data_IF_450283206604
#
_entry.id   IF_450283206604
#
_cell.length_a   1.000
_cell.length_b   1.000
_cell.length_c   1.000
_cell.angle_alpha   90.00
_cell.angle_beta   90.00
_cell.angle_gamma   90.00
#
_symmetry.space_group_name_H-M   'P 1'
#
loop_
_entity.id
_entity.type
_entity.pdbx_description
1 polymer ?
#
# COMPACT_ATOMS: atom_id res chain seq x y z
N UNK A 1 -58.43 -25.84 -54.12
CA UNK A 1 -57.30 -25.90 -54.25
C UNK A 1 -55.68 -24.78 -54.33
N UNK A 2 -55.92 -24.19 -53.36
CA UNK A 2 -54.78 -22.89 -52.95
C UNK A 2 -53.56 -23.31 -52.04
N UNK A 3 -53.22 -25.15 -51.42
CA UNK A 3 -52.72 -25.20 -50.32
C UNK A 3 -51.35 -25.79 -50.78
N UNK A 4 -50.69 -25.90 -52.40
CA UNK A 4 -49.58 -26.55 -52.84
C UNK A 4 -48.73 -25.81 -53.82
N UNK A 5 -49.01 -24.30 -53.68
CA UNK A 5 -47.97 -22.87 -54.47
C UNK A 5 -46.98 -22.63 -53.40
N UNK A 6 -47.48 -22.54 -52.37
CA UNK A 6 -46.53 -21.89 -51.46
C UNK A 6 -45.21 -22.69 -50.81
N UNK A 7 -44.97 -23.75 -50.35
CA UNK A 7 -43.39 -25.15 -50.49
C UNK A 7 -42.81 -24.94 -51.45
N UNK A 8 -43.16 -24.86 -52.80
CA UNK A 8 -42.37 -24.63 -53.90
C UNK A 8 -41.47 -23.44 -54.11
N UNK A 9 -41.94 -22.55 -53.79
CA UNK A 9 -40.89 -21.11 -54.17
C UNK A 9 -39.97 -20.20 -52.93
N UNK A 10 -39.99 -21.10 -51.71
CA UNK A 10 -39.64 -20.90 -50.83
C UNK A 10 -38.13 -21.65 -50.41
N UNK A 11 -37.88 -22.76 -51.39
CA UNK A 11 -35.90 -23.24 -51.59
C UNK A 11 -35.89 -22.78 -52.70
N UNK A 12 -36.15 -22.12 -53.47
CA UNK A 12 -35.47 -21.63 -54.78
C UNK A 12 -34.77 -20.24 -54.38
N UNK A 13 -35.72 -19.49 -53.46
CA UNK A 13 -35.29 -17.99 -53.27
C UNK A 13 -33.87 -18.56 -51.95
N UNK A 14 -33.85 -19.69 -51.20
CA UNK A 14 -33.29 -20.05 -50.08
C UNK A 14 -31.58 -20.27 -50.56
N UNK A 15 -31.45 -20.98 -52.14
CA UNK A 15 -30.18 -21.74 -52.44
C UNK A 15 -29.51 -20.73 -53.28
N UNK A 16 -30.08 -18.96 -53.60
CA UNK A 16 -29.17 -18.10 -54.11
C UNK A 16 -28.79 -17.34 -53.71
N UNK A 17 -28.78 -17.20 -51.90
CA UNK A 17 -28.26 -16.27 -51.07
C UNK A 17 -27.32 -16.46 -50.43
N UNK A 18 -26.54 -17.79 -50.56
CA UNK A 18 -25.55 -18.61 -50.44
C UNK A 18 -24.64 -18.92 -51.13
N UNK A 19 -24.44 -17.86 -52.21
CA UNK A 19 -23.70 -18.21 -53.22
C UNK A 19 -22.84 -16.67 -53.67
N UNK A 20 -22.85 -15.94 -53.00
CA UNK A 20 -22.51 -14.98 -53.10
C UNK A 20 -21.56 -13.70 -51.75
N UNK A 21 -20.77 -14.58 -50.91
CA UNK A 21 -19.69 -14.24 -50.06
C UNK A 21 -18.58 -15.01 -49.95
N UNK A 22 -18.09 -15.62 -51.54
CA UNK A 22 -16.65 -16.65 -51.41
C UNK A 22 -15.66 -15.47 -52.60
N UNK A 23 -15.64 -14.35 -52.36
CA UNK A 23 -13.94 -13.71 -53.01
C UNK A 23 -14.20 -12.52 -52.49
N UNK A 24 -13.53 -12.08 -51.64
CA UNK A 24 -11.49 -11.70 -51.90
C UNK A 24 -10.97 -11.82 -50.71
N UNK A 25 -10.33 -12.93 -50.03
CA UNK A 25 -9.22 -13.28 -49.44
C UNK A 25 -7.75 -13.18 -50.41
N UNK A 26 -6.98 -12.03 -50.20
CA UNK A 26 -6.05 -11.70 -50.36
C UNK A 26 -4.97 -13.02 -49.82
N UNK A 27 -3.87 -13.10 -50.45
CA UNK A 27 -3.01 -14.49 -50.15
C UNK A 27 -2.29 -13.82 -49.26
N UNK A 28 -2.30 -13.30 -48.42
CA UNK A 28 -1.37 -12.97 -47.42
C UNK A 28 0.02 -14.05 -47.03
N UNK A 29 0.55 -13.28 -47.73
CA UNK A 29 1.95 -14.09 -47.83
C UNK A 29 2.36 -14.55 -46.43
N UNK A 30 3.12 -15.87 -46.55
CA UNK A 30 3.53 -16.26 -44.95
C UNK A 30 5.14 -15.50 -44.90
N UNK A 31 4.63 -14.44 -44.31
CA UNK A 31 5.28 -13.97 -43.56
C UNK A 31 5.45 -14.95 -41.75
N UNK A 32 6.63 -15.85 -41.70
CA UNK A 32 6.72 -16.70 -40.48
C UNK A 32 7.31 -15.31 -39.77
N UNK A 33 6.58 -15.07 -39.02
CA UNK A 33 6.00 -14.27 -37.66
C UNK A 33 7.12 -15.35 -36.45
N UNK A 34 8.04 -15.34 -36.10
CA UNK A 34 8.52 -16.14 -35.24
C UNK A 34 8.02 -15.84 -34.11
N UNK A 35 7.00 -16.86 -33.49
CA UNK A 35 6.39 -16.90 -31.96
C UNK A 35 8.04 -16.70 -31.34
N UNK A 36 8.26 -15.60 -31.05
CA UNK A 36 9.68 -14.97 -30.21
C UNK A 36 8.09 -15.10 -29.03
N UNK A 37 8.68 -16.47 -28.13
CA UNK A 37 7.64 -16.91 -26.49
C UNK A 37 8.28 -15.23 -26.02
N UNK A 38 6.86 -15.02 -25.41
CA UNK A 38 7.05 -14.07 -24.78
C UNK A 38 7.13 -13.75 -23.41
N UNK A 39 8.55 -14.01 -23.07
CA UNK A 39 9.22 -13.99 -22.15
C UNK A 39 8.89 -12.94 -21.30
N UNK A 40 8.84 -12.92 -19.81
CA UNK A 40 8.24 -11.68 -19.06
C UNK A 40 9.16 -10.40 -19.85
N UNK A 41 8.75 -8.91 -19.86
CA UNK A 41 9.87 -7.66 -20.12
C UNK A 41 11.34 -8.22 -19.19
N UNK A 42 12.01 -8.59 -19.60
CA UNK A 42 13.55 -8.58 -18.58
C UNK A 42 13.52 -7.15 -18.18
N UNK A 43 13.24 -7.36 -16.54
CA UNK A 43 13.38 -6.27 -15.66
C UNK A 43 14.72 -5.85 -15.80
N UNK A 44 15.38 -4.39 -15.86
CA UNK A 44 16.69 -3.75 -15.65
C UNK A 44 17.29 -4.72 -14.45
N UNK A 45 18.70 -5.12 -13.92
CA UNK A 45 18.90 -6.01 -13.11
C UNK A 45 18.90 -5.19 -11.81
N UNK A 46 19.05 -3.63 -12.12
CA UNK A 46 19.08 -3.20 -11.05
C UNK A 46 17.62 -2.42 -10.14
N UNK A 47 16.86 -2.75 -11.04
CA UNK A 47 15.09 -2.21 -10.67
C UNK A 47 14.29 -3.54 -10.45
N UNK A 48 14.41 -4.64 -10.22
CA UNK A 48 14.25 -6.03 -9.37
C UNK A 48 14.66 -6.04 -7.92
N UNK A 49 16.30 -5.67 -7.89
CA UNK A 49 16.90 -5.69 -6.44
C UNK A 49 16.55 -5.45 -5.80
N UNK A 50 15.53 -4.20 -5.88
CA UNK A 50 15.34 -3.48 -4.61
C UNK A 50 13.56 -4.32 -3.75
N UNK A 51 13.04 -4.53 -4.70
CA UNK A 51 12.02 -5.27 -4.33
C UNK A 51 12.35 -6.59 -3.51
N UNK A 52 13.78 -7.23 -4.28
CA UNK A 52 13.94 -8.72 -2.88
C UNK A 52 14.87 -8.32 -2.08
N UNK A 53 15.22 -6.84 -1.54
CA UNK A 53 15.78 -6.48 -0.63
C UNK A 53 15.67 -6.88 0.72
N UNK A 54 13.98 -6.61 0.76
CA UNK A 54 12.99 -6.81 2.03
C UNK A 54 12.54 -8.13 2.25
N UNK A 55 12.71 -9.02 0.98
CA UNK A 55 12.04 -10.69 0.91
C UNK A 55 13.07 -11.36 1.70
N UNK A 56 14.66 -11.07 1.82
CA UNK A 56 15.15 -11.33 2.40
C UNK A 56 16.18 -11.36 4.34
N UNK A 57 15.11 -10.66 4.48
CA UNK A 57 15.49 -10.14 6.16
C UNK A 57 14.26 -10.67 7.05
N UNK A 58 13.41 -11.51 5.95
CA UNK A 58 12.12 -12.27 7.08
C UNK A 58 12.89 -13.89 7.63
N UNK A 59 13.56 -13.75 8.37
CA UNK A 59 13.95 -15.13 9.26
C UNK A 59 13.27 -14.83 10.56
N UNK A 60 12.24 -15.09 11.19
CA UNK A 60 12.11 -15.08 12.84
C UNK A 60 12.95 -16.28 13.16
N UNK A 61 13.91 -16.24 14.18
CA UNK A 61 14.22 -16.81 15.28
C UNK A 61 15.97 -17.16 15.85
N UNK A 62 16.59 -16.67 16.81
CA UNK A 62 16.73 -17.56 18.13
C UNK A 62 17.18 -17.01 19.17
N UNK A 63 16.44 -17.35 19.98
CA UNK A 63 16.58 -17.53 21.70
C UNK A 63 17.85 -17.50 22.36
N UNK A 64 17.57 -16.82 23.54
CA UNK A 64 18.38 -17.01 24.34
C UNK A 64 18.59 -16.24 25.93
N UNK A 65 17.62 -17.08 26.85
CA UNK A 65 17.45 -16.68 27.66
C UNK A 65 17.89 -15.23 28.73
N UNK A 66 16.77 -15.20 29.31
CA UNK A 66 16.84 -13.86 30.88
C UNK A 66 18.13 -14.73 32.00
N UNK A 67 18.25 -14.27 32.71
CA UNK A 67 18.00 -14.28 34.67
C UNK A 67 17.84 -13.43 35.52
N UNK A 68 17.19 -14.13 36.71
CA UNK A 68 16.34 -13.86 37.52
C UNK A 68 16.74 -12.64 38.17
N UNK A 69 15.24 -12.20 39.19
CA UNK A 69 15.24 -11.32 40.22
C UNK A 69 15.83 -11.22 41.07
N UNK A 70 15.74 -10.10 42.05
CA UNK A 70 15.72 -10.23 43.70
C UNK A 70 14.57 -9.61 44.29
N UNK A 71 14.18 -10.00 45.25
CA UNK A 71 12.91 -9.61 45.94
C UNK A 71 13.12 -8.53 46.98
N UNK A 72 11.62 -7.93 47.43
CA UNK A 72 11.27 -7.32 48.35
C UNK A 72 12.32 -6.26 48.95
N UNK A 73 11.57 -4.75 49.34
CA UNK A 73 10.95 -4.88 50.50
C UNK A 73 9.88 -3.69 50.66
N UNK A 74 8.64 -2.97 50.25
CA UNK A 74 7.68 -2.92 51.15
C UNK A 74 7.53 -1.50 51.64
N UNK A 75 6.46 -0.81 51.25
CA UNK A 75 5.62 -0.05 51.89
C UNK A 75 6.13 1.30 52.15
N UNK A 76 6.02 2.65 51.76
CA UNK A 76 4.89 3.73 51.56
C UNK A 76 4.81 4.76 51.98
N UNK A 77 4.87 5.44 50.72
CA UNK A 77 4.28 7.03 51.15
C UNK A 77 3.51 7.47 49.97
N UNK A 78 2.89 8.31 50.88
CA UNK A 78 1.71 9.02 50.24
C UNK A 78 1.78 10.08 48.86
N UNK A 79 0.31 9.79 48.65
CA UNK A 79 0.26 11.72 47.69
C UNK A 79 0.87 12.78 47.34
N UNK A 80 1.24 13.30 46.52
CA UNK A 80 1.06 14.56 45.63
C UNK A 80 0.86 14.51 44.56
N UNK A 81 -0.09 15.52 44.67
CA UNK A 81 -0.71 15.60 43.26
C UNK A 81 0.64 16.24 42.46
N UNK A 82 0.02 16.42 40.79
CA UNK A 82 -0.30 17.98 39.84
C UNK A 82 -0.76 16.86 38.83
N UNK A 83 -1.46 17.25 37.85
CA UNK A 83 -2.46 16.51 36.95
C UNK A 83 -1.65 16.39 35.55
N UNK A 84 -1.86 15.12 34.94
CA UNK A 84 -2.58 15.52 33.40
C UNK A 84 -3.29 14.45 33.36
N UNK A 85 -4.91 14.73 33.03
CA UNK A 85 -5.81 14.00 33.08
C UNK A 85 -5.51 12.78 31.86
N UNK A 86 -5.30 11.72 32.32
CA UNK A 86 -5.36 10.19 31.67
C UNK A 86 -6.82 10.36 31.12
N UNK A 87 -6.81 11.00 29.94
CA UNK A 87 -8.05 10.76 29.03
C UNK A 87 -8.17 9.57 28.40
N UNK A 88 -9.19 8.68 29.08
CA UNK A 88 -9.10 7.22 27.88
C UNK A 88 -10.38 7.81 26.57
N UNK A 89 -9.14 8.39 25.77
CA UNK A 89 -10.15 9.05 24.32
C UNK A 89 -10.68 7.79 23.86
N UNK A 90 -11.45 7.77 23.27
CA UNK A 90 -12.55 6.66 22.65
C UNK A 90 -11.92 6.58 21.45
N UNK A 91 -11.43 5.03 20.64
CA UNK A 91 -10.93 5.02 19.48
C UNK A 91 -11.78 5.42 18.11
N UNK A 92 -12.90 6.48 18.41
CA UNK A 92 -13.71 6.95 17.29
C UNK A 92 -13.25 8.12 17.70
N UNK A 93 -12.78 9.29 18.15
CA UNK A 93 -12.25 10.52 18.43
C UNK A 93 -10.52 10.56 17.61
N UNK A 94 -9.41 9.32 17.73
CA UNK A 94 -8.70 9.18 17.21
C UNK A 94 -8.68 8.67 15.11
N UNK A 95 -10.17 7.72 15.49
CA UNK A 95 -10.12 7.85 14.23
C UNK A 95 -10.75 8.78 13.12
N UNK A 96 -11.97 10.08 13.64
CA UNK A 96 -12.20 10.88 13.03
C UNK A 96 -10.46 12.34 12.76
N UNK A 97 -9.82 12.28 13.61
CA UNK A 97 -8.98 13.23 13.59
C UNK A 97 -7.80 12.90 12.34
N UNK A 98 -7.91 11.10 12.16
CA UNK A 98 -7.00 11.23 11.31
C UNK A 98 -7.69 10.61 10.00
N UNK A 99 -8.98 10.76 9.59
CA UNK A 99 -9.62 11.49 8.77
C UNK A 99 -9.43 12.70 8.40
N UNK A 100 -10.20 13.25 9.23
CA UNK A 100 -9.77 15.13 8.25
C UNK A 100 -8.10 15.50 8.45
N UNK A 101 -6.96 15.07 8.92
CA UNK A 101 -5.37 14.87 8.34
C UNK A 101 -5.94 14.92 6.93
N UNK A 102 -6.48 13.14 6.39
CA UNK A 102 -5.95 12.90 5.66
C UNK A 102 -6.57 13.96 4.28
N UNK A 103 -7.75 14.11 4.77
CA UNK A 103 -8.13 15.01 3.96
C UNK A 103 -7.91 16.61 3.78
N UNK A 104 -7.20 17.08 4.71
CA UNK A 104 -6.57 18.38 5.05
C UNK A 104 -5.24 17.52 3.43
N UNK A 105 -4.16 16.74 3.82
CA UNK A 105 -3.91 16.58 2.84
C UNK A 105 -3.61 16.41 1.78
N UNK A 106 -4.75 15.69 1.33
CA UNK A 106 -5.85 15.66 -0.18
C UNK A 106 -5.26 16.82 -1.39
N UNK A 107 -5.82 18.14 -0.12
CA UNK A 107 -5.33 19.60 -1.05
C UNK A 107 -3.99 19.95 -1.68
N UNK A 108 -3.08 19.11 -0.81
CA UNK A 108 -1.78 19.42 -1.44
C UNK A 108 -1.56 18.79 -2.81
N UNK A 109 -1.37 19.52 -3.78
CA UNK A 109 -1.02 18.55 -5.08
C UNK A 109 -0.01 17.87 -4.93
N UNK A 110 1.26 17.85 -4.00
CA UNK A 110 2.26 17.09 -3.86
C UNK A 110 2.06 15.62 -3.00
N UNK A 111 1.30 16.11 -2.24
CA UNK A 111 0.74 15.00 -1.39
C UNK A 111 -0.29 13.81 -2.13
N UNK A 112 -1.24 14.60 -2.89
CA UNK A 112 -2.58 13.90 -3.49
C UNK A 112 -1.58 13.27 -5.00
N UNK A 113 -0.42 13.63 -5.59
CA UNK A 113 -0.03 12.70 -6.53
C UNK A 113 0.49 11.13 -6.07
N UNK A 114 0.75 10.97 -4.86
CA UNK A 114 1.10 9.55 -4.38
C UNK A 114 0.08 8.47 -4.96
N UNK A 115 -0.04 7.39 -5.56
CA UNK A 115 -0.92 6.10 -5.71
C UNK A 115 -0.60 4.83 -5.65
N UNK A 116 -0.86 3.91 -4.43
CA UNK A 116 -0.50 2.76 -4.89
C UNK A 116 -0.72 2.08 -6.42
N UNK A 117 0.21 1.96 -6.53
CA UNK A 117 0.36 0.81 -8.46
C UNK A 117 0.09 -0.21 -8.19
N UNK A 118 0.26 -1.37 -9.16
CA UNK A 118 0.18 -2.42 -9.42
C UNK A 118 0.87 -3.31 -8.61
N UNK A 119 2.33 -3.30 -8.19
CA UNK A 119 3.16 -3.93 -7.67
C UNK A 119 3.22 -4.04 -6.09
N UNK A 120 2.91 -2.59 -5.44
CA UNK A 120 2.66 -2.56 -4.34
C UNK A 120 1.13 -2.87 -3.82
N UNK A 121 -0.31 -3.07 -4.53
CA UNK A 121 -0.93 -3.46 -4.16
C UNK A 121 -0.81 -5.52 -4.38
N UNK A 122 0.30 -5.56 -5.13
CA UNK A 122 -0.01 -7.10 -5.59
C UNK A 122 0.69 -7.27 -3.71
N UNK A 123 2.30 -6.63 -3.77
CA UNK A 123 2.44 -6.91 -2.21
C UNK A 123 2.08 -6.87 -1.23
N UNK A 124 0.80 -5.97 -1.06
CA UNK A 124 0.04 -5.72 0.10
C UNK A 124 -0.71 -6.92 0.02
N UNK A 125 -1.70 -7.73 -1.15
CA UNK A 125 -2.05 -8.95 -1.22
C UNK A 125 -0.92 -10.28 -1.03
N UNK A 126 0.17 -10.32 -0.94
CA UNK A 126 0.77 -11.68 -1.15
C UNK A 126 1.16 -11.35 0.61
N UNK A 127 1.58 -10.14 1.47
CA UNK A 127 2.38 -10.36 2.55
C UNK A 127 0.83 -10.30 3.58
N UNK A 128 -0.07 -9.58 3.12
CA UNK A 128 -1.07 -9.73 4.25
C UNK A 128 -0.97 -8.40 4.92
N UNK A 129 -2.42 -7.31 5.35
CA UNK A 129 -2.33 -6.17 5.76
C UNK A 129 -1.71 -6.24 7.80
N UNK A 130 -1.98 -7.24 8.12
CA UNK A 130 -1.23 -7.73 9.99
C UNK A 130 0.23 -7.55 9.64
N UNK A 131 1.16 -8.12 8.77
CA UNK A 131 2.25 -7.68 8.13
C UNK A 131 2.81 -6.35 7.94
N UNK A 132 2.04 -5.72 6.64
CA UNK A 132 2.49 -4.36 6.32
C UNK A 132 2.67 -3.28 7.84
N UNK A 133 1.60 -3.54 8.05
CA UNK A 133 1.01 -2.75 9.81
C UNK A 133 2.21 -3.27 10.76
N UNK A 134 2.73 -4.35 10.43
CA UNK A 134 4.23 -4.46 11.51
C UNK A 134 5.57 -3.79 10.49
N UNK A 135 5.46 -3.81 9.57
CA UNK A 135 6.66 -3.39 8.39
C UNK A 135 6.52 -1.71 8.88
N UNK A 136 4.93 -1.45 9.16
CA UNK A 136 5.16 0.14 9.68
C UNK A 136 5.47 0.57 10.67
N UNK A 137 4.96 -0.24 11.64
CA UNK A 137 6.05 0.01 13.29
C UNK A 137 6.89 0.08 13.03
N UNK A 138 7.86 -1.28 12.39
CA UNK A 138 9.17 -1.61 12.52
C UNK A 138 10.31 0.06 11.67
N UNK A 139 9.52 0.61 10.79
CA UNK A 139 10.02 1.90 10.15
C UNK A 139 10.08 3.21 10.90
N UNK A 140 8.88 3.21 11.41
CA UNK A 140 8.80 4.18 12.30
C UNK A 140 9.82 4.32 13.70
N UNK A 141 9.86 3.51 13.93
CA UNK A 141 10.65 2.84 15.14
C UNK A 141 11.83 3.17 14.48
N UNK A 142 12.20 2.30 13.75
CA UNK A 142 13.99 2.72 13.46
C UNK A 142 14.47 4.01 12.74
N UNK A 143 13.57 4.28 12.17
CA UNK A 143 13.97 5.87 10.92
C UNK A 143 13.52 6.91 11.38
N UNK A 144 12.02 7.16 12.53
CA UNK A 144 11.56 8.21 12.77
C UNK A 144 11.16 8.74 14.55
N UNK A 145 12.07 7.44 14.90
CA UNK A 145 11.72 7.52 17.10
C UNK A 145 12.76 8.36 17.56
N UNK A 146 13.78 8.57 16.84
CA UNK A 146 14.98 9.17 17.85
C UNK A 146 14.45 10.91 17.42
N UNK A 147 15.37 11.57 18.57
CA UNK A 147 15.03 12.70 18.63
C UNK A 147 16.03 13.57 17.48
N UNK A 148 16.93 13.08 17.19
CA UNK A 148 17.82 14.02 16.16
C UNK A 148 17.75 12.48 15.27
N UNK A 149 17.62 12.44 14.26
CA UNK A 149 18.34 11.73 13.03
C UNK A 149 18.85 12.34 11.68
N UNK A 150 20.00 11.98 11.42
CA UNK A 150 21.50 12.69 11.22
C UNK A 150 20.84 13.30 9.63
N UNK A 151 20.05 12.01 8.44
CA UNK A 151 19.66 12.44 7.46
C UNK A 151 17.86 12.30 7.65
N UNK A 152 17.81 13.25 8.50
CA UNK A 152 16.13 13.80 8.30
C UNK A 152 15.56 14.29 7.11
N UNK A 153 14.59 13.99 6.53
CA UNK A 153 14.49 14.40 5.12
C UNK A 153 14.88 13.61 3.74
N UNK A 154 15.83 12.63 4.07
CA UNK A 154 16.31 11.59 3.33
C UNK A 154 16.41 10.23 3.73
N UNK A 155 15.90 9.87 4.53
CA UNK A 155 15.87 8.35 5.38
C UNK A 155 14.61 7.66 4.67
N UNK A 156 13.84 8.06 4.00
CA UNK A 156 12.50 7.37 3.75
C UNK A 156 12.41 7.48 2.09
N UNK A 157 13.05 6.38 1.56
CA UNK A 157 12.89 5.99 0.50
C UNK A 157 11.45 6.58 -0.54
N UNK A 158 11.78 7.15 -1.78
CA UNK A 158 10.39 7.48 -2.77
C UNK A 158 9.60 6.12 -3.21
N UNK A 159 10.16 5.25 -2.95
CA UNK A 159 9.52 3.78 -3.96
C UNK A 159 10.02 2.38 -3.51
N UNK A 160 9.46 1.58 -3.74
CA UNK A 160 10.18 0.21 -3.28
C UNK A 160 9.27 -0.64 -1.83
N UNK A 161 8.54 0.19 -1.33
CA UNK A 161 7.30 -0.57 -0.58
C UNK A 161 6.03 0.56 -0.18
N UNK A 162 5.27 -0.23 0.17
CA UNK A 162 3.85 0.52 0.18
C UNK A 162 3.73 1.49 1.42
N UNK A 163 4.30 1.27 2.57
CA UNK A 163 4.34 1.97 3.72
C UNK A 163 5.55 3.57 3.45
N UNK A 164 6.46 3.00 2.82
CA UNK A 164 7.15 4.31 1.89
C UNK A 164 6.22 5.46 1.42
N UNK A 165 5.60 4.72 0.18
CA UNK A 165 5.10 5.97 -0.30
C UNK A 165 3.67 6.14 0.01
N UNK A 166 2.83 5.58 1.35
CA UNK A 166 2.09 5.89 2.16
C UNK A 166 2.65 7.46 3.01
N UNK A 167 4.04 6.88 3.68
CA UNK A 167 4.42 8.07 4.22
C UNK A 167 4.59 9.78 3.81
N UNK A 168 4.86 9.20 2.26
CA UNK A 168 5.07 10.59 1.51
C UNK A 168 3.68 11.15 1.28
N UNK A 169 2.79 9.99 1.10
CA UNK A 169 1.61 11.28 0.73
C UNK A 169 0.92 11.84 2.08
N UNK A 170 1.26 10.92 3.04
CA UNK A 170 0.94 11.40 4.43
C UNK A 170 1.29 12.10 5.18
N UNK A 171 2.48 13.14 4.51
CA UNK A 171 3.31 13.74 5.10
C UNK A 171 4.43 13.58 6.78
N UNK A 172 4.40 11.84 6.73
CA UNK A 172 4.63 11.37 7.59
C UNK A 172 6.28 10.48 7.50
N UNK A 173 7.15 10.94 6.68
CA UNK A 173 8.55 10.93 6.12
C UNK A 173 9.33 11.40 6.86
N UNK A 174 9.28 12.24 7.39
CA UNK A 174 10.61 13.16 8.12
C UNK A 174 9.73 13.65 9.31
N UNK A 175 10.64 14.33 10.21
CA UNK A 175 10.70 15.23 11.35
C UNK A 175 9.88 16.59 10.80
N UNK A 176 10.25 17.21 9.64
CA UNK A 176 9.61 18.67 9.46
C UNK A 176 8.27 18.19 8.61
N UNK A 177 8.05 17.07 7.95
CA UNK A 177 6.72 16.95 7.80
C UNK A 177 5.63 16.68 8.92
N UNK A 178 6.06 15.66 9.58
CA UNK A 178 5.73 15.31 10.86
C UNK A 178 4.97 16.63 11.52
N UNK A 179 5.91 17.63 12.34
CA UNK A 179 5.69 19.25 12.32
C UNK A 179 4.46 19.43 11.97
N UNK A 180 5.26 19.77 10.08
CA UNK A 180 4.38 20.61 9.77
C UNK A 180 2.44 20.28 9.41
N UNK A 181 2.16 19.07 9.35
CA UNK A 181 1.11 18.47 9.19
C UNK A 181 0.55 17.57 10.17
N UNK A 182 1.14 17.43 11.29
CA UNK A 182 0.67 16.54 12.40
C UNK A 182 0.84 17.20 13.53
N UNK A 183 1.68 18.61 13.96
CA UNK A 183 1.71 19.08 15.12
C UNK A 183 2.72 18.32 16.26
N UNK A 184 3.42 17.40 15.24
CA UNK A 184 4.26 17.00 16.23
C UNK A 184 6.09 17.85 16.30
N UNK A 185 6.26 18.04 17.59
CA UNK A 185 7.68 18.65 17.33
C UNK A 185 8.60 17.96 17.08
N UNK A 186 9.65 18.73 16.63
CA UNK A 186 10.83 18.16 15.99
C UNK A 186 11.66 18.25 17.71
N UNK A 187 12.96 17.68 17.77
CA UNK A 187 13.95 17.91 18.65
C UNK A 187 13.59 16.46 20.11
N UNK A 188 12.20 16.15 19.83
CA UNK A 188 12.10 15.06 21.26
C UNK A 188 11.96 13.67 20.68
N UNK A 189 11.90 12.11 21.07
CA UNK A 189 12.06 11.37 20.50
C UNK A 189 10.21 11.29 20.93
N UNK A 190 9.90 10.08 19.46
CA UNK A 190 8.58 9.88 19.24
C UNK A 190 7.91 9.14 20.69
N UNK A 191 6.98 10.07 21.17
CA UNK A 191 6.45 8.94 22.23
C UNK A 191 5.84 7.54 21.75
N UNK A 192 5.30 6.69 22.29
CA UNK A 192 4.74 5.65 21.68
C UNK A 192 3.14 5.55 21.13
N UNK A 193 2.76 6.66 22.10
CA UNK A 193 1.41 6.90 21.29
C UNK A 193 1.50 7.80 19.96
N UNK A 194 2.70 8.04 19.86
CA UNK A 194 2.70 9.53 18.49
C UNK A 194 3.31 8.68 17.59
N UNK A 195 3.96 6.95 18.02
CA UNK A 195 4.34 5.80 17.11
C UNK A 195 3.35 5.08 16.23
N UNK A 196 2.33 5.23 17.48
CA UNK A 196 1.07 4.61 16.95
C UNK A 196 -0.10 5.15 16.18
N UNK A 197 -0.20 6.28 16.22
CA UNK A 197 -1.02 7.42 15.61
C UNK A 197 -0.29 7.11 14.38
N UNK A 198 1.34 7.89 13.98
CA UNK A 198 1.56 7.71 13.03
C UNK A 198 1.54 6.38 11.84
N UNK A 199 1.54 5.47 12.67
CA UNK A 199 1.02 3.80 11.79
C UNK A 199 -0.42 3.96 11.56
N UNK A 200 -1.32 4.28 11.99
CA UNK A 200 -2.90 4.47 11.82
C UNK A 200 -2.88 5.18 10.81
N UNK A 201 -2.33 6.51 10.47
CA UNK A 201 -2.22 7.45 9.60
C UNK A 201 -1.72 6.76 8.08
N UNK A 202 -0.82 6.05 8.50
CA UNK A 202 -0.47 5.36 7.12
C UNK A 202 -1.16 4.10 6.58
N UNK A 203 -1.96 3.27 7.66
CA UNK A 203 -2.60 2.36 7.44
C UNK A 203 -3.78 2.81 6.80
N UNK A 204 -4.58 3.69 7.88
CA UNK A 204 -5.50 4.38 6.67
C UNK A 204 -5.47 4.40 5.37
N UNK A 205 -4.31 5.26 5.10
CA UNK A 205 -4.36 5.66 3.99
C UNK A 205 -4.08 5.09 2.60
N UNK A 206 -3.57 3.59 3.74
CA UNK A 206 -3.04 2.25 2.48
C UNK A 206 -4.40 1.58 2.34
N UNK A 207 -5.32 1.47 3.42
CA UNK A 207 -6.95 0.99 3.09
C UNK A 207 -7.55 1.81 1.91
N UNK A 208 -7.66 3.45 2.46
CA UNK A 208 -8.09 3.96 1.60
C UNK A 208 -8.11 3.72 0.24
N UNK A 209 -6.32 3.31 -0.13
CA UNK A 209 -5.80 3.59 -1.35
C UNK A 209 -6.43 1.62 -2.12
N UNK A 210 -6.46 1.05 -0.92
CA UNK A 210 -6.80 -0.37 -1.97
C UNK A 210 -8.54 -0.47 -2.17
N UNK A 211 -9.41 0.78 -1.55
CA UNK A 211 -10.56 0.49 -1.41
C UNK A 211 -10.89 1.29 -2.73
N UNK A 212 -10.55 2.44 -2.84
CA UNK A 212 -10.28 3.65 -4.13
C UNK A 212 -9.89 2.60 -5.27
N UNK A 213 -9.48 1.56 -5.98
CA UNK A 213 -8.73 0.77 -6.51
C UNK A 213 -9.47 -0.13 -7.26
N UNK A 214 -10.72 -0.67 -7.01
CA UNK A 214 -11.57 -1.57 -7.45
C UNK A 214 -12.44 -1.00 -8.70
#
# INVERSE_FOLDING_TARGET
MQDALSAKFGIILGNLYLHLQIKTEKPLTKRTVAIKSMAPPRKNRRECKQLDFWEKEEQPGSSRAAPCVPSSSRLSDQQAAAGIQACPVSSLEERETVQERLMALSTSRFRNSFRLGIKERQYIRDKGMETITQHARDFIRTRLSAAFIPNDGKQTPMRGHPVFLAQHATGTCCRNCLRKWHHIESGAALTQQQQEYVVAVVMTWIQKQLNAGG
#
